data_IF_746136659668
#
_entry.id   IF_746136659668
#
_cell.length_a   1.000
_cell.length_b   1.000
_cell.length_c   1.000
_cell.angle_alpha   90.00
_cell.angle_beta   90.00
_cell.angle_gamma   90.00
#
_symmetry.space_group_name_H-M   'P 1'
#
loop_
_entity.id
_entity.type
_entity.pdbx_description
1 polymer ?
#
# COMPACT_ATOMS: atom_id res chain seq x y z
N UNK A 1 -15.19 3.86 -28.21
CA UNK A 1 -14.61 4.95 -26.76
C UNK A 1 -13.92 5.92 -26.59
N UNK A 2 -14.68 6.85 -26.09
CA UNK A 2 -13.05 8.14 -25.96
C UNK A 2 -12.67 7.68 -24.57
N UNK A 3 -11.30 7.75 -24.76
CA UNK A 3 -10.40 7.20 -24.05
C UNK A 3 -9.92 8.87 -22.71
N UNK A 4 -10.61 8.42 -21.49
CA UNK A 4 -9.98 9.10 -20.65
C UNK A 4 -8.65 9.79 -21.05
N UNK A 5 -8.62 11.30 -20.65
CA UNK A 5 -7.45 12.11 -20.80
C UNK A 5 -6.48 11.91 -19.40
N UNK A 6 -5.58 11.08 -18.77
CA UNK A 6 -5.29 11.18 -17.40
C UNK A 6 -4.64 13.01 -17.08
N UNK A 7 -4.91 13.44 -16.15
CA UNK A 7 -3.88 15.16 -16.48
C UNK A 7 -2.45 14.75 -15.49
N UNK A 8 -1.30 14.59 -15.66
CA UNK A 8 -0.13 14.95 -14.56
C UNK A 8 -0.20 15.81 -14.17
N UNK A 9 -0.57 15.92 -12.80
CA UNK A 9 -0.25 17.01 -11.54
C UNK A 9 1.22 17.52 -10.96
N UNK A 10 1.39 18.21 -10.09
CA UNK A 10 2.59 18.41 -9.25
C UNK A 10 1.72 18.60 -8.21
N UNK A 11 2.64 18.99 -7.12
CA UNK A 11 2.82 19.19 -5.74
C UNK A 11 1.51 21.29 -5.77
N UNK A 12 1.99 21.65 -6.72
CA UNK A 12 1.59 23.35 -7.35
C UNK A 12 0.33 23.10 -7.75
N UNK A 13 -0.30 21.78 -7.92
CA UNK A 13 -1.73 21.66 -8.40
C UNK A 13 -2.65 20.86 -7.30
N UNK A 14 -2.69 20.69 -6.42
CA UNK A 14 -3.43 20.22 -5.33
C UNK A 14 -4.91 20.77 -5.41
N UNK A 15 -5.18 22.04 -5.69
CA UNK A 15 -6.43 22.59 -6.03
C UNK A 15 -7.22 21.69 -7.15
N UNK A 16 -6.48 21.18 -8.02
CA UNK A 16 -7.17 20.64 -9.37
C UNK A 16 -7.37 19.23 -8.67
N UNK A 17 -6.65 18.39 -8.14
CA UNK A 17 -6.83 17.33 -7.58
C UNK A 17 -8.05 17.31 -6.73
N UNK A 18 -7.93 18.40 -5.76
CA UNK A 18 -9.13 18.44 -4.97
C UNK A 18 -10.86 18.52 -5.57
N UNK A 19 -10.72 19.29 -6.32
CA UNK A 19 -11.90 19.55 -7.24
C UNK A 19 -12.22 18.81 -8.16
N UNK A 20 -11.16 17.43 -8.77
CA UNK A 20 -11.41 16.08 -9.35
C UNK A 20 -11.36 15.54 -8.65
N UNK A 21 -11.32 15.13 -7.07
CA UNK A 21 -12.05 14.16 -6.00
C UNK A 21 -13.58 14.80 -6.05
N UNK A 22 -13.62 15.41 -5.33
CA UNK A 22 -15.16 16.63 -5.32
C UNK A 22 -16.21 15.93 -6.62
N UNK A 23 -15.37 16.30 -7.52
CA UNK A 23 -16.83 15.59 -8.92
C UNK A 23 -16.79 14.13 -8.94
N UNK A 24 -16.00 13.65 -8.10
CA UNK A 24 -16.44 11.80 -8.09
C UNK A 24 -15.34 11.61 -8.92
N UNK A 25 -14.04 11.90 -9.29
CA UNK A 25 -13.16 11.61 -10.18
C UNK A 25 -12.53 10.49 -9.62
N UNK A 26 -11.20 10.04 -10.15
CA UNK A 26 -10.25 9.06 -9.65
C UNK A 26 -9.14 9.75 -9.84
N UNK A 27 -8.25 10.07 -8.61
CA UNK A 27 -7.09 10.84 -8.40
C UNK A 27 -5.74 9.93 -7.94
N UNK A 28 -4.58 9.58 -9.11
CA UNK A 28 -3.61 8.65 -7.56
C UNK A 28 -2.94 9.82 -6.97
N UNK A 29 -2.06 9.65 -5.85
CA UNK A 29 -1.86 10.41 -5.31
C UNK A 29 -0.56 9.75 -4.56
N UNK A 30 0.61 10.79 -4.43
CA UNK A 30 1.95 10.35 -3.57
C UNK A 30 1.05 9.87 -2.03
N UNK A 31 2.39 8.93 -1.74
CA UNK A 31 2.56 8.35 -0.20
C UNK A 31 3.67 8.24 0.74
N UNK A 32 4.13 8.30 1.42
CA UNK A 32 5.90 7.95 2.08
C UNK A 32 5.82 6.43 1.88
N UNK A 33 4.66 5.39 1.31
CA UNK A 33 4.89 3.73 1.41
C UNK A 33 5.03 4.00 -0.03
N UNK A 34 3.76 3.88 -0.54
CA UNK A 34 3.56 3.63 -2.30
C UNK A 34 2.35 4.91 -2.39
N UNK A 35 2.50 4.64 -4.08
CA UNK A 35 1.48 5.84 -4.92
C UNK A 35 -0.35 4.78 -4.35
N UNK A 36 -0.85 5.85 -3.72
CA UNK A 36 -2.89 5.54 -4.04
C UNK A 36 -3.30 6.18 -4.77
N UNK A 37 -4.83 5.59 -4.84
CA UNK A 37 -5.76 5.71 -5.94
C UNK A 37 -6.79 6.24 -5.19
N UNK A 38 -6.94 7.37 -4.97
CA UNK A 38 -7.83 8.31 -4.33
C UNK A 38 -9.25 8.23 -4.99
N UNK A 39 -10.13 8.17 -4.18
CA UNK A 39 -11.76 8.43 -4.39
C UNK A 39 -12.56 9.13 -3.62
N UNK A 40 -13.52 9.75 -3.58
CA UNK A 40 -14.35 10.13 -2.50
C UNK A 40 -14.89 8.99 -1.66
N UNK A 41 -14.86 8.54 -0.40
CA UNK A 41 -14.90 7.53 0.00
C UNK A 41 -16.41 7.34 0.54
N UNK A 42 -17.16 8.46 0.53
CA UNK A 42 -18.97 8.81 0.62
C UNK A 42 -19.73 9.14 -0.65
N UNK A 43 -18.93 8.59 -1.86
CA UNK A 43 -19.71 8.55 -3.12
C UNK A 43 -19.22 7.19 -3.75
N UNK A 44 -20.24 6.57 -3.29
CA UNK A 44 -20.18 4.83 -4.29
C UNK A 44 -19.94 5.07 -5.23
N UNK A 45 -20.76 6.08 -6.13
CA UNK A 45 -19.73 6.20 -7.71
C UNK A 45 -18.62 6.56 -8.06
N UNK A 46 -17.95 6.75 -7.25
CA UNK A 46 -16.56 7.44 -7.61
C UNK A 46 -15.76 6.34 -6.82
N UNK A 47 -16.23 5.94 -6.01
CA UNK A 47 -15.67 3.77 -5.23
C UNK A 47 -15.52 3.35 -5.89
N UNK A 48 -16.84 2.64 -7.00
CA UNK A 48 -16.72 1.61 -7.97
C UNK A 48 -16.09 2.36 -9.63
N UNK A 49 -15.41 3.32 -9.57
CA UNK A 49 -14.42 4.09 -10.66
C UNK A 49 -13.17 2.99 -10.29
N UNK A 50 -13.09 3.13 -9.15
CA UNK A 50 -11.54 2.63 -8.18
C UNK A 50 -11.37 1.15 -8.66
N UNK A 51 -12.43 0.30 -8.15
CA UNK A 51 -12.40 -1.26 -8.56
C UNK A 51 -12.32 -1.28 -10.58
N UNK A 52 -12.97 -0.21 -11.23
CA UNK A 52 -13.16 -0.62 -12.62
C UNK A 52 -11.25 0.00 -12.81
N UNK A 53 -10.77 0.62 -12.68
CA UNK A 53 -9.83 1.35 -13.22
C UNK A 53 -8.35 0.10 -12.85
N UNK A 54 -8.86 -0.18 -11.19
CA UNK A 54 -7.71 -1.48 -10.76
C UNK A 54 -7.84 -2.62 -11.94
N UNK A 55 -9.29 -2.87 -11.86
CA UNK A 55 -9.58 -4.23 -12.41
C UNK A 55 -9.92 -5.20 -11.49
N UNK A 56 -10.39 -4.59 -10.15
CA UNK A 56 -10.40 -5.70 -8.80
C UNK A 56 -11.91 -6.40 -8.84
N UNK A 57 -12.19 -7.20 -8.15
CA UNK A 57 -13.37 -7.03 -7.77
C UNK A 57 -13.60 -6.80 -6.57
N UNK A 58 -15.01 -6.05 -6.27
CA UNK A 58 -15.66 -5.09 -5.26
C UNK A 58 -15.71 -5.78 -3.83
N UNK A 59 -15.28 -7.29 -3.83
CA UNK A 59 -15.42 -8.06 -2.22
C UNK A 59 -14.84 -7.73 -1.76
N UNK A 60 -13.73 -7.00 -1.74
CA UNK A 60 -12.33 -6.34 -1.12
C UNK A 60 -12.18 -5.22 -0.11
N UNK A 61 -12.32 -5.30 0.75
CA UNK A 61 -11.95 -3.68 1.88
C UNK A 61 -11.06 -2.56 1.16
N UNK A 62 -11.61 -1.62 1.04
CA UNK A 62 -10.61 -0.59 1.01
C UNK A 62 -9.74 0.09 2.52
N UNK A 63 -8.89 0.19 1.96
CA UNK A 63 -8.28 1.72 3.60
C UNK A 63 -8.83 2.80 2.68
N UNK A 64 -9.68 3.69 4.02
CA UNK A 64 -9.80 5.12 4.12
C UNK A 64 -8.62 5.63 4.34
N UNK A 65 -8.85 6.75 3.76
CA UNK A 65 -7.18 8.12 3.81
C UNK A 65 -8.09 9.18 4.16
N UNK A 66 -7.27 9.46 5.28
CA UNK A 66 -7.64 11.12 5.81
C UNK A 66 -6.51 12.19 6.14
N UNK A 67 -6.77 13.20 5.89
CA UNK A 67 -5.77 14.26 6.38
C UNK A 67 -5.42 14.64 7.78
N UNK A 68 -6.77 14.56 8.66
CA UNK A 68 -6.38 14.92 9.92
C UNK A 68 -7.44 13.66 10.80
N UNK A 69 -7.08 13.24 12.20
CA UNK A 69 -7.15 12.30 12.77
C UNK A 69 -8.85 12.08 13.07
N UNK A 70 -9.35 13.84 13.34
CA UNK A 70 -10.63 14.08 14.02
C UNK A 70 -11.99 13.91 12.92
N UNK A 71 -11.04 13.03 11.15
CA UNK A 71 -12.29 13.04 10.41
C UNK A 71 -13.04 11.66 10.65
N UNK A 72 -12.37 10.68 11.18
CA UNK A 72 -12.91 9.75 11.80
C UNK A 72 -13.89 9.41 12.74
N UNK A 73 -14.16 10.26 13.96
CA UNK A 73 -14.86 10.61 15.09
C UNK A 73 -16.12 10.38 14.66
N UNK A 74 -16.76 10.71 12.74
CA UNK A 74 -18.16 10.65 12.26
C UNK A 74 -18.09 8.90 11.60
N UNK A 75 -17.41 8.37 11.42
CA UNK A 75 -17.42 6.78 10.89
C UNK A 75 -17.32 5.71 11.47
N UNK A 76 -16.30 6.13 13.02
CA UNK A 76 -15.99 4.84 14.04
C UNK A 76 -16.13 4.61 15.11
N UNK A 77 -15.84 3.74 15.84
CA UNK A 77 -15.83 3.76 17.71
C UNK A 77 -14.37 3.54 17.67
N UNK A 78 -13.62 4.69 18.51
CA UNK A 78 -12.15 4.86 18.39
C UNK A 78 -12.23 4.17 20.29
N UNK A 79 -11.20 3.47 20.21
CA UNK A 79 -10.79 2.85 21.71
C UNK A 79 -9.89 3.86 21.92
N UNK A 80 -9.34 3.61 23.47
CA UNK A 80 -8.14 4.68 24.14
C UNK A 80 -6.58 3.74 23.29
N UNK A 81 -7.06 2.55 23.01
CA UNK A 81 -5.61 1.49 22.81
C UNK A 81 -4.91 2.35 21.34
N UNK A 82 -6.34 2.37 20.30
CA UNK A 82 -6.81 3.23 19.32
C UNK A 82 -5.63 4.38 18.94
N UNK A 83 -6.65 5.30 19.94
CA UNK A 83 -5.59 6.63 20.36
C UNK A 83 -4.73 6.73 20.43
N UNK A 84 -4.25 5.83 21.20
CA UNK A 84 -2.67 5.58 21.50
C UNK A 84 -1.38 5.52 20.69
N UNK A 85 -1.80 4.23 19.40
CA UNK A 85 -1.63 3.89 18.54
C UNK A 85 -1.78 5.38 17.22
N UNK A 86 -2.80 6.01 17.09
CA UNK A 86 -2.62 6.58 15.97
C UNK A 86 -1.86 8.21 17.03
N UNK A 87 -1.49 8.57 17.87
CA UNK A 87 -1.26 9.55 18.91
C UNK A 87 0.48 8.97 18.42
N UNK A 88 1.09 7.63 18.40
CA UNK A 88 2.67 7.44 18.43
C UNK A 88 2.93 7.29 16.49
N UNK A 89 2.20 6.66 15.99
CA UNK A 89 2.18 6.77 14.52
C UNK A 89 1.47 7.39 13.27
N UNK A 90 1.00 8.28 13.55
CA UNK A 90 -0.11 9.20 12.62
C UNK A 90 0.87 10.67 12.92
N UNK A 91 1.11 11.49 11.14
CA UNK A 91 1.31 10.81 10.33
C UNK A 91 1.98 9.36 10.08
N UNK A 92 1.84 8.69 8.95
CA UNK A 92 2.63 7.24 9.00
C UNK A 92 1.74 6.12 8.18
N UNK A 93 3.03 5.45 8.41
CA UNK A 93 3.02 3.75 8.12
C UNK A 93 2.29 3.28 8.67
N UNK A 94 0.97 3.47 9.39
CA UNK A 94 0.02 2.43 10.35
C UNK A 94 -1.16 2.70 9.22
N UNK A 95 -1.94 1.44 9.09
CA UNK A 95 -3.18 1.43 8.81
C UNK A 95 -4.07 0.71 10.23
N UNK A 96 -5.21 1.25 10.61
CA UNK A 96 -6.11 0.73 11.92
C UNK A 96 -7.43 0.76 11.37
N UNK A 97 -7.77 -0.99 11.84
CA UNK A 97 -8.92 -1.25 11.08
C UNK A 97 -10.17 -1.22 12.68
N UNK A 98 -10.95 -0.55 12.36
CA UNK A 98 -11.58 -0.07 13.54
C UNK A 98 -13.04 -0.68 13.07
N UNK A 99 -14.15 -0.86 14.41
CA UNK A 99 -15.50 -1.13 14.45
C UNK A 99 -16.19 0.53 13.84
N UNK A 100 -16.76 0.40 13.17
CA UNK A 100 -17.74 1.47 12.19
C UNK A 100 -18.99 1.88 13.04
N UNK A 101 -19.37 3.02 13.00
CA UNK A 101 -20.74 3.44 13.29
C UNK A 101 -21.91 3.11 12.33
N UNK A 102 -22.94 2.39 12.83
CA UNK A 102 -24.16 2.12 12.12
C UNK A 102 -24.07 3.12 11.09
N UNK A 103 -24.41 2.78 9.54
CA UNK A 103 -24.62 3.62 8.65
C UNK A 103 -23.96 4.77 8.14
N UNK A 104 -22.60 4.54 8.63
CA UNK A 104 -21.79 5.86 8.72
C UNK A 104 -20.63 5.46 7.01
N UNK A 105 -20.68 4.15 6.91
CA UNK A 105 -19.68 4.06 5.91
C UNK A 105 -20.56 3.00 4.84
N UNK A 106 -20.23 3.35 3.61
CA UNK A 106 -20.90 2.16 2.33
C UNK A 106 -20.23 1.12 2.41
N UNK A 107 -21.18 0.35 2.19
CA UNK A 107 -21.09 -1.44 1.95
C UNK A 107 -19.46 -1.72 1.01
N UNK A 108 -19.58 -1.05 0.21
CA UNK A 108 -18.98 -0.93 -1.41
C UNK A 108 -17.13 -1.20 -0.44
N UNK A 109 -16.86 0.14 0.20
CA UNK A 109 -15.96 0.51 1.19
C UNK A 109 -15.78 -0.94 1.89
N UNK A 110 -16.26 -1.07 2.74
CA UNK A 110 -16.01 -2.27 3.76
C UNK A 110 -16.16 -3.79 3.20
N UNK A 111 -16.54 -4.14 2.08
CA UNK A 111 -16.71 -5.30 1.76
C UNK A 111 -18.12 -6.04 2.51
N UNK A 112 -18.90 -4.98 3.42
CA UNK A 112 -19.79 -5.79 3.48
C UNK A 112 -19.44 -5.99 5.51
N UNK A 113 -18.46 -5.88 5.67
CA UNK A 113 -17.73 -5.68 6.94
C UNK A 113 -18.11 -4.86 7.92
N UNK A 114 -18.18 -4.90 9.19
CA UNK A 114 -18.73 -3.95 10.32
C UNK A 114 -17.19 -3.23 10.94
N UNK A 115 -16.45 -3.40 9.98
CA UNK A 115 -15.34 -2.35 10.17
C UNK A 115 -15.24 -2.04 8.94
N UNK A 116 -14.08 -0.52 9.44
CA UNK A 116 -13.22 -0.68 8.22
C UNK A 116 -11.99 0.31 8.65
N UNK A 117 -10.83 0.26 7.62
CA UNK A 117 -9.45 0.31 8.04
C UNK A 117 -8.81 1.75 7.84
N UNK A 118 -8.30 2.93 8.51
CA UNK A 118 -8.17 4.16 8.41
C UNK A 118 -6.79 4.17 8.10
N UNK A 119 -6.03 5.19 7.26
CA UNK A 119 -4.51 5.88 7.74
C UNK A 119 -4.08 7.25 7.05
N UNK A 120 -3.62 8.02 7.93
CA UNK A 120 -3.03 9.23 7.72
C UNK A 120 -1.74 9.26 6.97
N UNK A 121 -1.65 9.30 5.81
CA UNK A 121 -0.11 9.24 5.45
C UNK A 121 0.58 10.23 5.97
N UNK A 122 1.76 9.99 5.92
CA UNK A 122 2.99 11.03 6.24
C UNK A 122 3.65 11.86 4.62
N UNK A 123 2.74 12.30 4.23
CA UNK A 123 2.92 12.95 2.91
C UNK A 123 2.35 14.18 2.80
N UNK A 124 2.61 15.47 2.87
CA UNK A 124 1.95 17.03 2.78
C UNK A 124 1.07 17.16 1.35
N UNK A 125 1.66 16.37 0.23
CA UNK A 125 0.42 16.99 -0.36
C UNK A 125 -0.52 15.85 -0.32
N UNK A 126 -0.31 14.70 -0.13
CA UNK A 126 -1.77 13.90 0.08
C UNK A 126 -2.60 14.49 1.17
N UNK A 127 -1.88 14.82 2.15
CA UNK A 127 -2.87 15.30 3.20
C UNK A 127 -3.75 17.00 2.70
N UNK A 128 -2.54 17.96 1.93
CA UNK A 128 -3.48 18.76 1.52
C UNK A 128 -4.38 18.51 0.49
N UNK A 129 -4.37 17.53 -0.53
CA UNK A 129 -5.07 17.28 -1.34
C UNK A 129 -6.55 16.88 -0.93
N UNK A 130 -6.51 15.96 0.30
CA UNK A 130 -7.61 15.78 1.05
C UNK A 130 -8.12 16.75 1.71
N UNK A 131 -7.57 17.54 2.55
CA UNK A 131 -8.64 18.57 2.61
C UNK A 131 -8.84 19.22 1.91
N UNK A 132 -8.63 20.21 0.88
CA UNK A 132 -9.17 20.66 -0.45
C UNK A 132 -10.46 19.98 -0.96
N UNK A 133 -10.21 18.52 -0.71
CA UNK A 133 -11.50 18.05 -1.77
C UNK A 133 -12.44 17.90 -0.11
N UNK A 134 -12.15 18.04 0.83
CA UNK A 134 -13.03 18.15 1.87
C UNK A 134 -13.96 16.88 2.40
N UNK A 135 -13.72 15.61 1.58
CA UNK A 135 -13.84 14.33 2.50
C UNK A 135 -12.71 13.56 2.18
N UNK A 136 -13.11 12.34 3.37
CA UNK A 136 -12.12 11.42 3.22
C UNK A 136 -11.88 10.68 2.00
N UNK A 137 -11.10 9.96 1.35
CA UNK A 137 -10.83 9.42 0.25
C UNK A 137 -10.63 7.30 0.60
N UNK A 138 -11.01 6.96 -0.60
CA UNK A 138 -10.63 6.00 -0.35
C UNK A 138 -9.19 5.24 -0.68
N UNK A 139 -8.30 5.04 -0.40
CA UNK A 139 -7.04 4.94 -0.70
C UNK A 139 -6.33 3.32 -1.16
N UNK A 140 -6.61 2.37 -1.58
CA UNK A 140 -5.69 1.38 -2.46
C UNK A 140 -4.37 1.75 -3.06
N UNK A 141 -3.13 0.87 -3.00
CA UNK A 141 -2.46 1.07 -4.18
C UNK A 141 -2.72 1.48 -5.61
N UNK A 142 -2.15 2.45 -6.24
CA UNK A 142 -2.61 2.96 -7.45
C UNK A 142 -1.44 1.81 -8.72
N UNK A 143 -1.54 0.69 -8.20
CA UNK A 143 -1.41 -0.36 -9.57
C UNK A 143 -2.62 -1.19 -9.92
N UNK A 144 -2.78 -1.48 -11.66
CA UNK A 144 -3.31 -2.87 -11.80
C UNK A 144 -3.51 -4.46 -10.74
N UNK A 145 -4.59 -4.53 -10.33
CA UNK A 145 -5.17 -5.60 -9.48
C UNK A 145 -3.78 -6.70 -9.91
N UNK A 146 -3.08 -7.17 -8.53
CA UNK A 146 -2.30 -8.16 -8.86
C UNK A 146 -1.06 -7.99 -8.84
N UNK A 147 -0.55 -6.92 -9.88
CA UNK A 147 1.07 -6.15 -10.13
C UNK A 147 1.88 -5.38 -8.40
N UNK A 148 2.75 -5.59 -8.64
CA UNK A 148 3.50 -4.57 -7.58
C UNK A 148 2.90 -3.42 -7.31
N UNK A 149 3.26 -2.71 -6.35
CA UNK A 149 2.57 -1.84 -6.12
C UNK A 149 3.56 -0.30 -6.41
N UNK A 150 2.93 0.64 -6.85
CA UNK A 150 3.83 1.75 -7.44
C UNK A 150 4.45 2.75 -6.93
N UNK A 151 5.62 2.84 -6.58
CA UNK A 151 6.31 4.05 -5.97
C UNK A 151 6.84 5.36 -6.56
N UNK A 152 6.48 5.74 -7.73
CA UNK A 152 6.55 7.04 -8.54
C UNK A 152 5.51 7.13 -9.37
N UNK A 153 5.31 7.93 -10.03
CA UNK A 153 4.08 8.66 -10.69
C UNK A 153 4.09 8.16 -12.21
N UNK A 154 5.53 7.49 -12.66
CA UNK A 154 6.40 6.96 -13.81
C UNK A 154 4.82 5.50 -13.74
N UNK A 155 5.26 4.80 -12.48
CA UNK A 155 5.06 3.49 -12.52
C UNK A 155 3.08 3.77 -12.32
N UNK A 156 2.57 4.91 -11.87
CA UNK A 156 1.36 4.75 -11.75
C UNK A 156 0.74 5.34 -13.14
N UNK A 157 1.35 6.00 -13.68
CA UNK A 157 1.23 6.37 -15.33
C UNK A 157 1.10 5.00 -16.20
N UNK A 158 1.93 4.01 -15.91
CA UNK A 158 1.98 2.99 -17.26
C UNK A 158 0.51 2.33 -16.46
N UNK A 159 0.47 2.05 -15.76
CA UNK A 159 -0.40 1.19 -15.56
C UNK A 159 -2.39 2.01 -15.39
N UNK A 160 -2.21 3.08 -15.25
CA UNK A 160 -3.41 3.74 -14.70
C UNK A 160 -3.63 4.95 -16.20
N UNK A 161 -2.85 5.49 -16.80
CA UNK A 161 -3.02 6.14 -17.59
C UNK A 161 -4.09 5.89 -18.64
N UNK A 162 -4.93 6.73 -19.14
CA UNK A 162 -6.38 6.74 -19.87
C UNK A 162 -7.87 6.10 -19.31
N UNK A 163 -7.44 5.36 -17.69
CA UNK A 163 -8.30 4.91 -16.96
C UNK A 163 -8.89 5.79 -15.88
N UNK A 164 -7.79 6.75 -15.48
CA UNK A 164 -8.35 7.70 -14.57
C UNK A 164 -8.00 9.26 -14.42
N UNK A 165 -9.11 10.43 -13.95
CA UNK A 165 -8.62 11.47 -14.28
C UNK A 165 -7.22 11.90 -14.02
N UNK A 166 -6.45 11.95 -13.21
CA UNK A 166 -4.89 12.32 -12.52
C UNK A 166 -4.09 11.64 -11.97
N UNK A 167 -3.26 11.80 -12.42
CA UNK A 167 -1.52 11.35 -11.07
C UNK A 167 -0.99 12.94 -10.65
N UNK A 168 -0.95 12.90 -9.12
CA UNK A 168 -0.01 13.74 -8.39
C UNK A 168 0.80 13.63 -8.54
N UNK A 169 2.50 13.96 -8.82
CA UNK A 169 3.57 13.76 -8.85
C UNK A 169 4.34 14.53 -7.61
N UNK A 170 5.20 13.68 -6.54
CA UNK A 170 6.04 14.34 -5.73
C UNK A 170 6.86 13.52 -5.57
N UNK A 171 7.10 13.21 -7.06
CA UNK A 171 8.76 12.20 -6.60
C UNK A 171 8.39 10.81 -6.39
N UNK A 172 9.61 10.04 -5.52
CA UNK A 172 9.62 8.51 -5.58
C UNK A 172 9.20 8.53 -4.25
N UNK A 173 8.26 7.27 -3.58
CA UNK A 173 7.85 7.15 -2.38
C UNK A 173 9.49 6.47 -1.22
N UNK A 174 9.64 7.12 0.02
CA UNK A 174 10.63 6.67 1.03
C UNK A 174 10.53 5.49 1.24
N UNK A 175 9.55 4.74 1.38
CA UNK A 175 9.12 3.32 2.16
C UNK A 175 9.19 1.91 1.12
N UNK A 176 8.55 2.44 0.08
CA UNK A 176 8.11 1.54 -1.19
C UNK A 176 7.72 -0.14 -0.77
N UNK A 177 7.26 0.27 0.68
CA UNK A 177 6.18 -1.15 1.00
C UNK A 177 4.86 -0.76 0.97
N UNK A 178 3.98 -1.50 1.32
CA UNK A 178 2.45 -0.78 1.80
C UNK A 178 2.63 -0.61 3.35
N UNK A 179 1.70 0.19 4.23
CA UNK A 179 1.61 0.11 5.05
C UNK A 179 1.58 -1.30 6.28
N UNK A 180 1.56 -1.03 7.34
CA UNK A 180 1.58 -2.35 8.82
C UNK A 180 -0.15 -2.20 8.74
N UNK A 181 -1.04 -3.07 8.51
CA UNK A 181 -2.48 -3.28 9.14
C UNK A 181 -2.34 -3.63 10.58
N UNK A 182 -2.76 -3.32 11.46
CA UNK A 182 -3.90 -3.56 13.09
C UNK A 182 -4.90 -3.66 12.95
N UNK A 183 -5.43 -4.49 13.07
CA UNK A 183 -7.25 -5.28 13.80
C UNK A 183 -7.21 -4.33 14.82
N UNK A 184 -8.18 -3.62 15.31
CA UNK A 184 -7.89 -2.78 17.00
C UNK A 184 -9.50 -3.50 17.03
N UNK A 185 -10.17 -3.67 16.01
CA UNK A 185 -11.66 -4.24 16.24
C UNK A 185 -11.55 -5.63 17.10
N UNK A 186 -10.77 -6.27 17.37
CA UNK A 186 -10.59 -7.30 17.60
C UNK A 186 -10.40 -7.72 18.92
N UNK A 187 -10.19 -9.01 20.14
CA UNK A 187 -10.04 -8.75 21.85
C UNK A 187 -8.48 -8.29 21.86
N UNK A 188 -7.49 -8.58 21.20
CA UNK A 188 -6.40 -8.60 21.14
C UNK A 188 -5.81 -8.06 19.90
N UNK A 189 -5.07 -6.82 19.84
CA UNK A 189 -4.70 -6.45 18.73
C UNK A 189 -4.16 -7.22 17.67
N UNK A 190 -3.77 -7.32 16.33
CA UNK A 190 -3.61 -8.59 15.29
C UNK A 190 -3.25 -7.66 14.36
N UNK A 191 -1.72 -8.04 13.67
CA UNK A 191 -1.56 -7.54 12.52
C UNK A 191 -1.99 -8.25 11.63
N UNK A 192 -2.75 -7.79 10.66
CA UNK A 192 -3.32 -8.63 9.11
C UNK A 192 -2.30 -8.45 8.10
N UNK A 193 -1.08 -7.62 7.77
CA UNK A 193 -0.25 -7.27 6.99
C UNK A 193 0.62 -6.77 7.30
N UNK A 194 2.01 -6.89 7.41
CA UNK A 194 3.67 -6.33 7.93
C UNK A 194 3.68 -4.76 7.19
N UNK A 195 3.93 -4.04 7.54
CA UNK A 195 4.96 -3.57 6.98
C UNK A 195 5.68 -2.68 7.60
N UNK A 196 6.63 -1.75 7.16
CA UNK A 196 7.14 -0.17 7.96
C UNK A 196 7.12 -0.13 9.57
N UNK A 197 6.20 -0.55 10.07
CA UNK A 197 5.90 -0.74 11.57
C UNK A 197 5.60 -2.07 12.36
N UNK A 198 6.82 -2.19 12.78
CA UNK A 198 7.20 -3.53 13.67
C UNK A 198 6.06 -4.19 14.87
N UNK A 199 5.96 -5.06 14.56
CA UNK A 199 4.84 -6.07 15.64
C UNK A 199 5.77 -5.23 17.12
N UNK A 200 7.10 -5.24 17.34
CA UNK A 200 7.83 -4.44 18.77
C UNK A 200 7.19 -3.35 19.17
N UNK A 201 7.12 -2.18 18.07
CA UNK A 201 7.25 -1.13 17.60
C UNK A 201 5.27 -0.76 18.74
N UNK A 202 4.14 -1.50 18.07
CA UNK A 202 3.27 -1.95 18.17
C UNK A 202 3.04 -2.17 20.17
N UNK A 203 3.07 -3.07 20.11
CA UNK A 203 3.62 -3.44 21.71
C UNK A 203 4.69 -2.62 22.76
N UNK A 204 5.50 -2.15 22.23
CA UNK A 204 5.75 -1.01 23.01
C UNK A 204 4.96 0.33 23.45
N UNK A 205 4.37 0.58 22.35
CA UNK A 205 3.40 1.92 22.12
C UNK A 205 2.24 1.47 22.90
N UNK A 206 1.83 0.35 22.83
CA UNK A 206 0.23 0.01 23.40
C UNK A 206 0.71 -1.00 24.98
N UNK A 207 1.99 -0.98 25.33
CA UNK A 207 2.63 -1.94 26.88
C UNK A 207 1.88 -3.53 26.97
N UNK A 208 1.71 -4.20 25.79
CA UNK A 208 0.72 -5.50 25.26
C UNK A 208 0.83 -5.92 24.25
N UNK A 209 0.32 -7.03 24.73
CA UNK A 209 0.88 -8.14 22.99
C UNK A 209 -0.38 -7.39 22.03
N UNK A 210 0.80 -8.22 21.10
CA UNK A 210 0.42 -8.01 19.56
C UNK A 210 0.21 -8.87 18.87
N UNK A 211 -0.87 -9.71 18.11
CA UNK A 211 -0.50 -11.06 17.47
C UNK A 211 -0.37 -10.74 16.12
N UNK A 212 0.48 -11.60 15.76
CA UNK A 212 1.11 -11.37 14.24
C UNK A 212 0.06 -12.57 13.27
N UNK A 213 -0.85 -12.17 12.61
CA UNK A 213 -1.46 -13.18 12.03
C UNK A 213 -0.55 -14.00 10.79
N UNK A 214 0.42 -13.08 10.16
CA UNK A 214 0.91 -13.72 9.25
C UNK A 214 2.46 -14.15 9.36
N UNK A 215 2.58 -14.69 10.61
CA UNK A 215 3.93 -15.55 11.13
C UNK A 215 3.18 -16.85 11.14
N UNK A 216 1.99 -17.33 11.77
CA UNK A 216 1.46 -18.75 11.47
C UNK A 216 1.36 -19.21 9.69
N UNK A 217 1.52 -20.55 9.56
CA UNK A 217 1.21 -21.21 8.17
C UNK A 217 0.04 -21.61 8.11
N UNK A 218 -0.78 -21.23 9.27
CA UNK A 218 -2.28 -22.09 8.86
C UNK A 218 -3.55 -21.10 8.99
N UNK A 219 -3.06 -19.85 7.73
CA UNK A 219 -4.72 -18.89 7.43
C UNK A 219 -5.59 -20.30 6.75
N UNK A 220 -6.84 -20.36 7.71
CA UNK A 220 -7.95 -21.52 7.39
C UNK A 220 -8.71 -20.17 6.27
N UNK A 221 -8.48 -21.37 5.15
CA UNK A 221 -9.58 -20.82 3.90
C UNK A 221 -10.63 -20.38 3.82
N UNK A 222 -11.15 -19.89 5.10
CA UNK A 222 -12.83 -19.58 5.43
C UNK A 222 -12.50 -18.51 6.21
N UNK A 223 -11.98 -17.50 6.27
CA UNK A 223 -11.96 -16.13 6.86
C UNK A 223 -12.32 -15.36 5.95
N UNK A 224 -13.19 -14.29 6.16
CA UNK A 224 -13.50 -13.08 5.14
C UNK A 224 -12.57 -12.38 5.35
N UNK A 225 -11.65 -11.39 4.66
CA UNK A 225 -10.87 -10.82 4.72
C UNK A 225 -11.20 -9.36 5.31
N UNK A 226 -10.56 -8.70 6.33
CA UNK A 226 -10.55 -7.60 6.40
C UNK A 226 -9.69 -6.39 6.49
N UNK A 227 -8.46 -7.00 5.44
CA UNK A 227 -8.04 -5.76 4.94
C UNK A 227 -7.83 -6.23 3.43
N UNK A 228 -7.11 -4.95 2.66
CA UNK A 228 -6.25 -5.61 1.35
C UNK A 228 -5.23 -6.32 1.58
N UNK A 229 -5.00 -7.73 0.73
CA UNK A 229 -3.63 -8.11 0.60
C UNK A 229 -4.23 -9.67 1.56
N UNK A 230 -5.43 -9.69 2.35
CA UNK A 230 -5.41 -10.85 2.77
C UNK A 230 -6.36 -12.30 1.28
N UNK A 231 -6.81 -11.88 0.92
CA UNK A 231 -7.40 -12.69 0.16
C UNK A 231 -6.83 -13.51 -0.98
N UNK A 232 -6.51 -12.38 -2.46
CA UNK A 232 -5.67 -12.77 -3.19
C UNK A 232 -3.94 -12.63 -3.41
N UNK A 233 -3.66 -13.36 -4.19
CA UNK A 233 -2.13 -13.09 -4.63
C UNK A 233 -2.16 -12.25 -4.79
N UNK A 234 -0.91 -11.05 -3.98
CA UNK A 234 -0.71 -9.96 -4.39
C UNK A 234 0.99 -9.96 -4.64
N UNK A 235 1.10 -9.34 -5.48
CA UNK A 235 2.91 -9.23 -5.36
C UNK A 235 3.46 -10.23 -6.09
N UNK A 236 2.92 -10.82 -6.70
CA UNK A 236 3.29 -11.93 -7.41
C UNK A 236 4.41 -11.86 -9.10
N UNK A 237 5.37 -11.54 -8.96
CA UNK A 237 5.85 -11.87 -10.72
C UNK A 237 5.65 -13.14 -10.96
N UNK A 238 5.44 -12.77 -12.69
CA UNK A 238 5.67 -13.64 -13.25
C UNK A 238 6.69 -15.29 -13.49
N UNK A 239 7.69 -14.37 -12.90
CA UNK A 239 8.76 -15.59 -12.66
C UNK A 239 8.91 -15.97 -11.02
N UNK A 240 9.64 -16.88 -11.48
CA UNK A 240 10.01 -18.08 -10.30
C UNK A 240 10.77 -16.97 -9.18
N UNK A 241 10.52 -16.91 -8.13
CA UNK A 241 11.49 -16.03 -7.35
C UNK A 241 12.14 -17.54 -6.23
N UNK A 242 13.74 -17.56 -5.94
CA UNK A 242 13.51 -18.32 -5.05
C UNK A 242 14.99 -17.33 -4.08
N UNK A 243 14.50 -17.16 -2.70
CA UNK A 243 14.86 -16.66 -1.46
C UNK A 243 16.17 -17.46 -1.28
N UNK A 244 17.31 -16.83 -0.75
CA UNK A 244 18.18 -17.73 -0.72
C UNK A 244 19.15 -16.95 0.64
N UNK A 245 20.24 -17.75 1.39
CA UNK A 245 20.89 -17.42 2.79
C UNK A 245 21.90 -16.69 1.95
N UNK A 246 22.73 -15.58 2.42
CA UNK A 246 24.41 -15.45 1.61
C UNK A 246 25.32 -17.11 1.65
N UNK A 247 24.92 -17.37 3.12
CA UNK A 247 25.67 -19.20 3.43
C UNK A 247 25.46 -19.99 1.89
N UNK A 248 24.34 -19.77 1.08
CA UNK A 248 23.97 -20.87 0.17
C UNK A 248 24.14 -19.94 -1.10
N UNK A 249 25.02 -18.78 -1.34
CA UNK A 249 25.09 -18.17 -2.41
C UNK A 249 25.97 -19.05 -3.38
N UNK A 250 26.85 -20.08 -2.76
CA UNK A 250 27.99 -20.91 -3.52
C UNK A 250 27.29 -21.78 -4.20
N UNK A 251 26.51 -22.27 -3.24
CA UNK A 251 25.47 -23.29 -3.96
C UNK A 251 25.01 -22.77 -5.16
N UNK A 252 24.20 -21.74 -4.89
CA UNK A 252 23.11 -21.42 -6.30
C UNK A 252 23.90 -20.60 -7.32
N UNK A 253 25.32 -20.30 -7.30
CA UNK A 253 25.73 -20.00 -8.53
C UNK A 253 26.19 -21.42 -9.15
N UNK A 254 26.13 -22.38 -8.89
CA UNK A 254 26.53 -23.57 -9.48
C UNK A 254 25.14 -24.27 -10.32
N UNK A 255 23.94 -23.57 -9.76
CA UNK A 255 22.65 -23.67 -10.47
C UNK A 255 22.20 -22.47 -11.17
N UNK A 256 22.86 -21.36 -11.24
CA UNK A 256 22.48 -19.90 -12.07
C UNK A 256 22.43 -20.51 -13.36
N UNK A 257 21.00 -20.12 -14.27
CA UNK A 257 20.99 -20.05 -15.75
C UNK A 257 21.39 -18.56 -16.41
N UNK A 258 21.68 -18.42 -17.26
CA UNK A 258 21.86 -17.42 -18.29
C UNK A 258 21.22 -16.10 -18.08
N UNK A 259 20.04 -16.61 -18.00
CA UNK A 259 18.71 -15.53 -18.12
C UNK A 259 18.19 -15.08 -16.35
N UNK A 260 19.25 -15.75 -15.43
CA UNK A 260 18.79 -15.64 -13.94
C UNK A 260 18.84 -14.50 -13.61
N UNK A 261 18.66 -13.43 -12.86
CA UNK A 261 19.17 -12.35 -11.93
C UNK A 261 18.96 -12.75 -10.20
N UNK A 262 20.03 -12.28 -10.10
CA UNK A 262 20.24 -12.24 -8.45
C UNK A 262 19.75 -11.23 -8.06
N UNK A 263 19.28 -10.95 -7.14
CA UNK A 263 18.98 -9.45 -6.59
C UNK A 263 19.59 -9.84 -4.91
N UNK A 264 20.58 -9.30 -4.87
CA UNK A 264 21.34 -9.09 -3.61
C UNK A 264 22.53 -7.66 -2.92
N UNK A 265 22.80 -7.48 -1.73
CA UNK A 265 23.81 -6.72 -1.13
C UNK A 265 25.05 -6.85 -2.15
N UNK A 266 25.66 -5.20 -2.46
CA UNK A 266 26.81 -5.35 -3.24
C UNK A 266 27.71 -6.91 -2.68
N UNK A 267 28.39 -6.77 -1.72
CA UNK A 267 29.12 -7.63 -1.00
C UNK A 267 29.05 -9.12 -1.50
N UNK A 268 27.60 -9.32 -1.55
CA UNK A 268 27.22 -10.97 -2.14
C UNK A 268 27.72 -10.92 -3.78
N UNK A 269 27.08 -10.05 -4.24
CA UNK A 269 26.94 -9.61 -5.85
C UNK A 269 28.79 -10.05 -6.42
N UNK A 270 29.10 -9.11 -5.65
CA UNK A 270 31.01 -9.44 -5.74
C UNK A 270 31.67 -10.95 -5.11
N UNK A 271 30.81 -11.69 -4.11
CA UNK A 271 31.44 -12.38 -3.92
C UNK A 271 30.92 -13.62 -4.73
N UNK A 272 29.71 -13.39 -5.74
CA UNK A 272 29.49 -14.35 -6.38
C UNK A 272 30.24 -13.92 -8.12
N UNK A 273 30.58 -13.10 -8.17
CA UNK A 273 31.37 -12.68 -9.44
C UNK A 273 30.31 -12.63 -10.35
N UNK A 274 29.11 -11.97 -10.71
CA UNK A 274 27.98 -11.89 -11.27
C UNK A 274 28.07 -10.79 -12.33
N UNK A 275 28.04 -11.11 -13.01
CA UNK A 275 27.94 -9.56 -14.65
C UNK A 275 26.79 -8.75 -14.16
N UNK A 276 27.00 -7.60 -15.00
CA UNK A 276 25.97 -6.68 -14.73
C UNK A 276 24.61 -7.27 -15.17
N UNK A 277 24.29 -8.26 -16.12
CA UNK A 277 23.41 -8.44 -16.59
C UNK A 277 23.16 -9.62 -16.38
N UNK A 278 23.41 -9.91 -14.66
CA UNK A 278 22.76 -11.17 -13.78
C UNK A 278 22.68 -10.62 -12.33
N UNK A 279 23.34 -9.71 -12.52
CA UNK A 279 22.68 -8.92 -11.00
C UNK A 279 22.00 -7.70 -10.96
N UNK A 280 21.26 -7.53 -9.96
CA UNK A 280 20.61 -6.09 -9.21
C UNK A 280 21.28 -5.96 -7.59
N UNK A 281 21.77 -4.84 -7.58
CA UNK A 281 22.07 -4.48 -6.63
C UNK A 281 21.42 -3.96 -5.34
N UNK A 282 21.33 -4.20 -4.14
CA UNK A 282 20.17 -3.62 -3.09
C UNK A 282 21.04 -2.72 -2.42
N UNK A 283 22.16 -2.50 -2.84
CA UNK A 283 22.84 -1.45 -2.13
C UNK A 283 24.11 -2.22 -1.29
N UNK A 284 24.68 -1.59 -0.44
CA UNK A 284 25.71 -1.49 0.66
C UNK A 284 24.91 -2.11 2.29
N UNK A 285 23.84 -1.69 2.15
CA UNK A 285 23.48 -1.91 3.56
C UNK A 285 22.03 -2.54 3.68
N UNK A 286 21.51 -2.82 4.68
CA UNK A 286 20.05 -3.39 4.86
C UNK A 286 18.74 -2.03 4.63
N UNK A 287 19.72 -0.75 5.08
CA UNK A 287 18.75 0.14 4.54
C UNK A 287 18.74 1.08 3.06
N UNK A 288 19.82 0.68 2.40
CA UNK A 288 19.78 0.83 0.94
C UNK A 288 18.63 -0.57 0.16
N UNK A 289 18.73 -1.72 1.05
CA UNK A 289 17.93 -2.87 0.38
C UNK A 289 16.63 -2.54 0.83
N UNK A 290 15.88 -1.65 1.67
CA UNK A 290 14.37 -1.57 1.71
C UNK A 290 14.11 -0.06 1.23
N UNK A 291 14.66 0.58 0.46
CA UNK A 291 14.33 1.32 -0.74
C UNK A 291 13.37 0.78 -2.12
N UNK A 292 12.59 1.73 -2.62
CA UNK A 292 11.58 1.41 -3.42
C UNK A 292 11.63 -0.40 -3.56
N UNK A 293 11.84 -1.30 -3.27
CA UNK A 293 11.81 -2.63 -3.21
C UNK A 293 10.56 -3.22 -4.16
N UNK A 294 9.58 -2.36 -4.23
CA UNK A 294 8.24 -3.22 -4.65
C UNK A 294 8.04 -3.22 -6.19
N UNK A 295 8.02 -2.11 -6.86
CA UNK A 295 7.73 -1.66 -8.27
C UNK A 295 8.68 -2.14 -8.84
N UNK A 296 10.28 -1.66 -8.54
CA UNK A 296 11.67 -1.11 -9.24
C UNK A 296 12.01 -2.98 -9.36
N UNK A 297 11.76 -3.71 -8.04
CA UNK A 297 12.68 -4.84 -7.87
C UNK A 297 12.09 -6.27 -8.37
N UNK A 298 10.50 -5.99 -8.22
CA UNK A 298 9.86 -6.82 -8.60
C UNK A 298 9.58 -7.07 -10.35
N UNK A 299 9.36 -5.94 -10.92
CA UNK A 299 9.48 -5.48 -12.18
C UNK A 299 10.66 -5.71 -13.06
N UNK A 300 11.53 -6.84 -12.70
CA UNK A 300 13.01 -6.78 -13.66
C UNK A 300 12.05 -6.79 -15.21
N UNK A 301 12.93 -6.19 -15.74
CA UNK A 301 13.09 -6.13 -17.24
C UNK A 301 12.96 -8.05 -17.95
N UNK A 302 12.03 -8.26 -18.60
CA UNK A 302 11.95 -9.31 -19.42
C UNK A 302 12.58 -9.02 -20.58
N UNK A 303 13.47 -9.09 -20.98
CA UNK A 303 14.44 -9.36 -22.12
C UNK A 303 14.35 -10.15 -22.88
#
# INVERSE_FOLDING_TARGET
MVTMKTELLTSNNIKRAGELLRAGEVVAFPTETVYGLGADATNEIAVKKVFTAKGRPADNPLIMTVADAQQLDDFVVISEAARQLMATFWPGSLTIILPIQPQKVAMIVTGGLQTVAFRLPNNDVARAMIRDAGVPIVGPSANTSGKPSPTTAQHVWHDMNGKIAAVVDDGPTQIGVESTVIDMSAKVPTILRPGAVTQQQLQDALGSTVIDATSTTSVANDVTPKAPGMKYRHYAPDKKVVMFDRLDAIALMQNLQTHDVVMAQDTTIEMMQLSLEQSWSLGTTLENATEPVSYTHLTLPTN
#
